data_IF_893019458759
#
_entry.id   IF_893019458759
#
_cell.length_a   1.000
_cell.length_b   1.000
_cell.length_c   1.000
_cell.angle_alpha   90.00
_cell.angle_beta   90.00
_cell.angle_gamma   90.00
#
_symmetry.space_group_name_H-M   'P 1'
#
loop_
_entity.id
_entity.type
_entity.pdbx_description
1 polymer ?
2 non-polymer ?
3 water ?
#
# COMPACT_ATOMS: atom_id res chain seq x y z
N UNK A 3 3.20 -7.00 -31.93
CA UNK A 3 2.39 -6.95 -33.17
C UNK A 3 2.07 -5.49 -33.56
N UNK A 4 2.19 -5.18 -34.84
CA UNK A 4 1.91 -3.82 -35.31
C UNK A 4 0.56 -3.43 -34.73
N UNK A 5 0.54 -2.36 -33.94
CA UNK A 5 -0.67 -1.92 -33.28
C UNK A 5 -1.96 -1.95 -34.09
N UNK A 6 -1.99 -1.25 -35.22
CA UNK A 6 -3.21 -1.22 -36.04
C UNK A 6 -3.75 -2.62 -36.31
N UNK A 7 -2.89 -3.58 -36.61
CA UNK A 7 -3.37 -4.93 -36.88
C UNK A 7 -3.76 -5.54 -35.54
N UNK A 8 -2.98 -5.23 -34.51
CA UNK A 8 -3.24 -5.75 -33.18
C UNK A 8 -4.67 -5.34 -32.80
N UNK A 9 -4.94 -4.04 -32.87
CA UNK A 9 -6.26 -3.49 -32.54
C UNK A 9 -7.38 -4.17 -33.30
N UNK A 10 -7.39 -3.98 -34.62
CA UNK A 10 -8.41 -4.55 -35.48
C UNK A 10 -8.67 -6.03 -35.25
N UNK A 11 -7.63 -6.80 -35.02
CA UNK A 11 -7.84 -8.23 -34.82
C UNK A 11 -7.99 -8.72 -33.38
N UNK A 12 -7.94 -7.81 -32.41
CA UNK A 12 -8.10 -8.21 -31.02
C UNK A 12 -9.48 -8.81 -30.79
N UNK A 13 -9.53 -9.96 -30.14
CA UNK A 13 -10.81 -10.62 -29.86
C UNK A 13 -11.33 -10.24 -28.47
N UNK A 14 -12.44 -9.49 -28.42
CA UNK A 14 -13.05 -9.04 -27.17
C UNK A 14 -13.33 -10.18 -26.20
N UNK A 15 -13.01 -9.96 -24.93
CA UNK A 15 -13.23 -10.94 -23.87
C UNK A 15 -14.63 -10.80 -23.29
N UNK A 16 -15.10 -9.56 -23.19
CA UNK A 16 -16.42 -9.27 -22.64
C UNK A 16 -17.05 -8.07 -23.34
N UNK A 17 -18.18 -7.61 -22.81
CA UNK A 17 -18.89 -6.49 -23.42
C UNK A 17 -18.10 -5.18 -23.42
N UNK A 18 -17.50 -4.80 -22.29
CA UNK A 18 -16.75 -3.55 -22.25
C UNK A 18 -15.66 -3.57 -23.30
N UNK A 19 -15.09 -4.73 -23.57
CA UNK A 19 -14.06 -4.79 -24.58
C UNK A 19 -14.67 -4.66 -25.95
N UNK A 20 -15.89 -5.16 -26.10
CA UNK A 20 -16.62 -5.08 -27.37
C UNK A 20 -16.87 -3.61 -27.68
N UNK A 21 -17.44 -2.89 -26.71
CA UNK A 21 -17.73 -1.47 -26.91
C UNK A 21 -16.45 -0.67 -27.08
N UNK A 22 -15.46 -0.91 -26.20
CA UNK A 22 -14.19 -0.20 -26.27
C UNK A 22 -13.47 -0.41 -27.59
N UNK A 23 -13.53 -1.62 -28.13
CA UNK A 23 -12.86 -1.88 -29.41
C UNK A 23 -13.51 -1.01 -30.47
N UNK A 24 -14.82 -0.89 -30.40
CA UNK A 24 -15.55 -0.08 -31.36
C UNK A 24 -15.11 1.36 -31.30
N UNK A 25 -14.82 1.85 -30.10
CA UNK A 25 -14.37 3.22 -29.95
C UNK A 25 -12.96 3.37 -30.54
N UNK A 26 -12.14 2.33 -30.40
CA UNK A 26 -10.78 2.36 -30.94
C UNK A 26 -10.82 2.51 -32.46
N UNK A 27 -11.62 1.67 -33.10
CA UNK A 27 -11.77 1.65 -34.54
C UNK A 27 -12.27 3.00 -35.04
N UNK A 28 -13.29 3.53 -34.38
CA UNK A 28 -13.85 4.83 -34.73
C UNK A 28 -12.72 5.87 -34.72
N UNK A 29 -11.80 5.75 -33.77
CA UNK A 29 -10.68 6.69 -33.67
C UNK A 29 -9.71 6.52 -34.83
N UNK A 30 -9.48 5.27 -35.22
CA UNK A 30 -8.59 4.99 -36.34
C UNK A 30 -9.19 5.64 -37.57
N UNK A 31 -10.51 5.56 -37.70
CA UNK A 31 -11.23 6.14 -38.84
C UNK A 31 -11.21 7.66 -38.87
N UNK A 32 -11.69 8.27 -37.78
CA UNK A 32 -11.80 9.72 -37.68
C UNK A 32 -10.57 10.54 -37.34
N UNK A 33 -9.56 9.94 -36.70
CA UNK A 33 -8.39 10.71 -36.34
C UNK A 33 -7.18 10.55 -37.22
N UNK A 34 -6.53 11.68 -37.45
CA UNK A 34 -5.33 11.77 -38.25
C UNK A 34 -4.33 10.74 -37.71
N UNK A 35 -4.03 10.85 -36.42
CA UNK A 35 -3.09 9.95 -35.75
C UNK A 35 -3.48 9.75 -34.29
N UNK A 36 -3.16 8.58 -33.74
CA UNK A 36 -3.48 8.29 -32.34
C UNK A 36 -2.23 7.79 -31.60
N UNK A 37 -1.06 8.02 -32.19
CA UNK A 37 0.18 7.56 -31.59
C UNK A 37 0.88 8.60 -30.72
N UNK A 38 0.49 9.85 -30.84
CA UNK A 38 1.15 10.89 -30.05
C UNK A 38 0.17 11.75 -29.27
N UNK A 39 0.72 12.55 -28.36
CA UNK A 39 -0.07 13.44 -27.54
C UNK A 39 -0.48 14.66 -28.34
N UNK A 40 -0.19 14.63 -29.64
CA UNK A 40 -0.59 15.70 -30.53
C UNK A 40 -2.12 15.55 -30.64
N UNK A 41 -2.61 14.35 -30.39
CA UNK A 41 -4.05 14.12 -30.44
C UNK A 41 -4.55 14.40 -29.02
N UNK A 42 -5.22 15.54 -28.83
CA UNK A 42 -5.72 15.95 -27.54
C UNK A 42 -7.01 15.29 -27.09
N UNK A 43 -7.63 14.54 -27.99
CA UNK A 43 -8.88 13.86 -27.67
C UNK A 43 -8.60 12.44 -27.21
N UNK A 44 -7.83 11.70 -27.99
CA UNK A 44 -7.53 10.31 -27.65
C UNK A 44 -6.20 9.85 -28.26
N UNK A 45 -5.49 8.99 -27.54
CA UNK A 45 -4.25 8.44 -28.05
C UNK A 45 -3.82 7.14 -27.37
N UNK A 46 -3.11 6.33 -28.15
CA UNK A 46 -2.62 5.02 -27.74
C UNK A 46 -1.68 5.05 -26.54
N UNK A 47 -1.88 4.08 -25.64
CA UNK A 47 -1.05 3.91 -24.45
C UNK A 47 -0.95 2.41 -24.25
N UNK A 48 0.07 1.98 -23.52
CA UNK A 48 0.27 0.57 -23.27
C UNK A 48 0.52 0.33 -21.80
N UNK A 49 0.00 -0.78 -21.29
CA UNK A 49 0.17 -1.12 -19.89
C UNK A 49 0.73 -2.53 -19.75
N UNK A 50 1.09 -2.88 -18.52
CA UNK A 50 1.65 -4.18 -18.25
C UNK A 50 0.93 -4.93 -17.15
N UNK A 51 0.41 -6.11 -17.50
CA UNK A 51 -0.22 -6.96 -16.51
C UNK A 51 0.95 -7.86 -16.13
N UNK A 52 1.83 -7.31 -15.29
CA UNK A 52 3.01 -8.03 -14.85
C UNK A 52 2.63 -9.04 -13.77
N UNK A 53 2.70 -10.32 -14.10
CA UNK A 53 2.35 -11.37 -13.16
C UNK A 53 3.56 -12.21 -12.76
N UNK A 54 3.52 -12.73 -11.54
CA UNK A 54 4.58 -13.55 -11.01
C UNK A 54 4.49 -14.94 -11.61
N UNK A 55 5.49 -15.77 -11.32
CA UNK A 55 5.55 -17.13 -11.83
C UNK A 55 4.33 -17.97 -11.46
N UNK A 56 3.84 -17.81 -10.24
CA UNK A 56 2.69 -18.56 -9.76
C UNK A 56 1.34 -18.01 -10.24
N UNK A 57 1.36 -16.88 -10.93
CA UNK A 57 0.15 -16.26 -11.46
C UNK A 57 -0.87 -16.05 -10.34
N UNK A 58 -0.40 -15.43 -9.25
CA UNK A 58 -1.24 -15.16 -8.08
C UNK A 58 -1.02 -13.74 -7.56
N UNK A 59 0.00 -13.06 -8.07
CA UNK A 59 0.33 -11.71 -7.64
C UNK A 59 0.42 -10.79 -8.84
N UNK A 60 0.03 -9.53 -8.65
CA UNK A 60 0.03 -8.51 -9.69
C UNK A 60 1.07 -7.46 -9.30
N UNK A 61 2.16 -7.37 -10.05
CA UNK A 61 3.21 -6.40 -9.75
C UNK A 61 2.69 -5.00 -10.05
N UNK A 63 2.33 -0.51 -8.82
CA UNK A 63 3.03 0.65 -8.31
C UNK A 63 2.13 1.66 -7.60
N UNK A 64 2.70 2.28 -6.58
CA UNK A 64 2.01 3.27 -5.77
C UNK A 64 2.10 4.68 -6.34
N UNK A 65 0.96 5.35 -6.43
CA UNK A 65 0.93 6.71 -6.94
C UNK A 65 0.82 7.66 -5.75
N UNK A 66 1.81 8.54 -5.62
CA UNK A 66 1.83 9.50 -4.52
C UNK A 66 0.58 10.35 -4.54
N UNK A 67 -0.29 10.08 -5.51
CA UNK A 67 -1.54 10.80 -5.62
C UNK A 67 -2.45 10.40 -4.45
N UNK A 68 -3.67 9.98 -4.75
CA UNK A 68 -4.61 9.59 -3.72
C UNK A 68 -4.35 8.22 -3.10
N UNK A 69 -3.09 8.01 -2.72
CA UNK A 69 -2.65 6.76 -2.10
C UNK A 69 -3.26 5.54 -2.79
N UNK A 70 -2.99 5.40 -4.07
CA UNK A 70 -3.53 4.29 -4.84
C UNK A 70 -2.45 3.47 -5.52
N UNK A 71 -2.77 2.22 -5.83
CA UNK A 71 -1.84 1.34 -6.51
C UNK A 71 -2.39 1.00 -7.90
N UNK A 72 -1.51 1.01 -8.89
CA UNK A 72 -1.93 0.71 -10.26
C UNK A 72 -0.84 0.02 -11.07
N UNK A 73 -1.21 -0.45 -12.26
CA UNK A 73 -0.28 -1.12 -13.14
C UNK A 73 0.71 -0.12 -13.73
N UNK A 74 1.77 -0.63 -14.35
CA UNK A 74 2.76 0.24 -14.98
C UNK A 74 2.31 0.43 -16.41
N UNK A 75 2.64 1.59 -16.99
CA UNK A 75 2.27 1.87 -18.35
C UNK A 75 2.63 3.29 -18.73
N UNK A 76 2.36 3.67 -19.98
CA UNK A 76 2.69 5.01 -20.42
C UNK A 76 2.22 5.28 -21.84
N UNK A 77 2.47 6.50 -22.31
CA UNK A 77 2.08 6.90 -23.66
C UNK A 77 2.97 6.22 -24.70
N UNK A 78 2.37 5.85 -25.83
CA UNK A 78 3.09 5.21 -26.92
C UNK A 78 4.09 6.22 -27.49
N UNK A 79 3.74 7.49 -27.38
CA UNK A 79 4.56 8.58 -27.87
C UNK A 79 5.28 8.25 -29.17
N UNK A 80 4.51 7.85 -30.17
CA UNK A 80 5.02 7.53 -31.49
C UNK A 80 5.73 6.18 -31.68
N UNK A 81 5.91 5.42 -30.62
CA UNK A 81 6.53 4.10 -30.76
C UNK A 81 5.33 3.25 -31.19
N UNK A 82 5.48 2.44 -32.23
CA UNK A 82 4.37 1.63 -32.72
C UNK A 82 4.23 0.25 -32.10
N UNK A 83 5.34 -0.34 -31.67
CA UNK A 83 5.31 -1.66 -31.05
C UNK A 83 4.91 -1.43 -29.60
N UNK A 84 3.65 -1.72 -29.27
CA UNK A 84 3.16 -1.49 -27.92
C UNK A 84 3.73 -2.39 -26.82
N UNK A 85 4.19 -3.58 -27.19
CA UNK A 85 4.77 -4.46 -26.20
C UNK A 85 6.08 -3.82 -25.75
N UNK A 86 6.76 -3.15 -26.68
CA UNK A 86 8.02 -2.49 -26.37
C UNK A 86 7.75 -1.33 -25.42
N UNK A 87 6.61 -0.66 -25.62
CA UNK A 87 6.26 0.45 -24.75
C UNK A 87 6.00 -0.07 -23.34
N UNK A 88 5.16 -1.10 -23.24
CA UNK A 88 4.84 -1.69 -21.95
C UNK A 88 6.08 -2.20 -21.24
N UNK A 89 6.93 -2.91 -21.98
CA UNK A 89 8.16 -3.46 -21.42
C UNK A 89 9.05 -2.33 -20.90
N UNK A 90 9.16 -1.27 -21.68
CA UNK A 90 9.98 -0.13 -21.29
C UNK A 90 9.44 0.43 -19.97
N UNK A 91 8.17 0.80 -19.96
CA UNK A 91 7.56 1.36 -18.75
C UNK A 91 7.71 0.45 -17.54
N UNK A 92 7.53 -0.84 -17.75
CA UNK A 92 7.65 -1.78 -16.63
C UNK A 92 9.05 -1.70 -16.04
N UNK A 93 10.07 -1.73 -16.90
CA UNK A 93 11.46 -1.67 -16.44
C UNK A 93 11.74 -0.40 -15.65
N UNK A 94 11.35 0.75 -16.21
CA UNK A 94 11.55 2.05 -15.58
C UNK A 94 10.90 2.13 -14.21
N UNK A 95 9.59 1.88 -14.16
CA UNK A 95 8.82 1.95 -12.94
C UNK A 95 9.13 0.91 -11.86
N UNK A 96 9.56 -0.30 -12.24
CA UNK A 96 9.83 -1.34 -11.26
C UNK A 96 11.30 -1.78 -11.13
N UNK A 97 12.11 -1.44 -12.13
CA UNK A 97 13.51 -1.83 -12.09
C UNK A 97 13.76 -3.30 -12.39
N UNK A 98 12.78 -3.96 -12.99
CA UNK A 98 12.92 -5.38 -13.34
C UNK A 98 13.93 -5.58 -14.47
N UNK A 99 14.83 -6.54 -14.28
CA UNK A 99 15.89 -6.83 -15.25
C UNK A 99 15.49 -7.57 -16.51
N UNK A 100 14.93 -8.77 -16.35
CA UNK A 100 14.55 -9.56 -17.51
C UNK A 100 13.09 -10.03 -17.55
N UNK A 101 12.16 -9.09 -17.80
CA UNK A 101 10.73 -9.44 -17.85
C UNK A 101 10.50 -10.30 -19.08
N UNK A 102 9.54 -11.22 -19.01
CA UNK A 102 9.29 -12.07 -20.15
C UNK A 102 7.84 -12.07 -20.61
N UNK A 103 7.58 -11.50 -21.78
CA UNK A 103 6.20 -11.47 -22.28
C UNK A 103 5.71 -12.89 -22.53
N UNK A 104 4.45 -13.14 -22.19
CA UNK A 104 3.87 -14.47 -22.37
C UNK A 104 3.09 -14.54 -23.68
N UNK A 105 2.68 -13.39 -24.19
CA UNK A 105 1.96 -13.32 -25.47
C UNK A 105 2.62 -12.24 -26.31
N UNK A 106 2.57 -12.40 -27.64
CA UNK A 106 3.18 -11.42 -28.54
C UNK A 106 2.16 -10.45 -29.13
N UNK A 107 0.96 -10.41 -28.54
CA UNK A 107 -0.09 -9.52 -29.01
C UNK A 107 -0.89 -9.07 -27.77
N UNK A 108 -1.68 -8.01 -27.93
CA UNK A 108 -2.47 -7.48 -26.81
C UNK A 108 -3.23 -8.51 -25.99
N UNK A 109 -3.22 -8.34 -24.68
CA UNK A 109 -3.94 -9.25 -23.78
C UNK A 109 -5.26 -8.63 -23.32
N UNK A 110 -5.36 -7.31 -23.46
CA UNK A 110 -6.58 -6.61 -23.08
C UNK A 110 -6.65 -5.26 -23.77
N UNK A 111 -7.87 -4.75 -23.92
CA UNK A 111 -8.13 -3.48 -24.58
C UNK A 111 -9.07 -2.65 -23.68
N UNK A 112 -8.72 -1.37 -23.47
CA UNK A 112 -9.52 -0.52 -22.59
C UNK A 112 -9.46 0.95 -22.97
N UNK A 113 -10.60 1.61 -22.95
CA UNK A 113 -10.65 3.04 -23.21
C UNK A 113 -10.72 3.66 -21.83
N UNK A 114 -9.66 4.38 -21.46
CA UNK A 114 -9.55 5.00 -20.15
C UNK A 114 -9.61 6.51 -20.21
N UNK A 115 -10.09 7.12 -19.15
CA UNK A 115 -10.19 8.58 -19.11
C UNK A 115 -8.99 9.16 -18.39
N UNK A 116 -8.69 10.42 -18.71
CA UNK A 116 -7.58 11.14 -18.08
C UNK A 116 -8.07 12.57 -17.83
N UNK A 117 -8.35 12.89 -16.57
CA UNK A 117 -8.84 14.21 -16.17
C UNK A 117 -7.89 15.34 -16.53
N UNK A 118 -8.46 16.50 -16.87
CA UNK A 118 -7.64 17.65 -17.20
C UNK A 118 -6.73 17.93 -16.03
N UNK A 119 -5.50 18.33 -16.31
CA UNK A 119 -4.53 18.60 -15.26
C UNK A 119 -3.41 19.49 -15.79
N UNK A 120 -2.62 20.01 -14.85
CA UNK A 120 -1.50 20.88 -15.17
C UNK A 120 -0.21 20.07 -15.20
N UNK A 121 0.51 20.13 -16.32
CA UNK A 121 1.76 19.41 -16.48
C UNK A 121 2.86 20.41 -16.83
N UNK A 122 3.74 20.68 -15.85
CA UNK A 122 4.83 21.62 -16.05
C UNK A 122 4.34 22.96 -16.59
N UNK A 123 3.31 23.49 -15.94
CA UNK A 123 2.75 24.78 -16.34
C UNK A 123 1.63 24.76 -17.34
N UNK A 124 1.69 23.84 -18.30
CA UNK A 124 0.67 23.73 -19.34
C UNK A 124 -0.53 22.92 -18.85
N UNK A 125 -1.72 23.33 -19.27
CA UNK A 125 -2.92 22.60 -18.90
C UNK A 125 -3.13 21.59 -20.02
N UNK A 126 -3.45 20.36 -19.62
CA UNK A 126 -3.70 19.26 -20.54
C UNK A 126 -5.18 18.92 -20.38
N UNK A 127 -5.98 19.21 -21.40
CA UNK A 127 -7.41 18.95 -21.37
C UNK A 127 -7.75 17.49 -21.10
N UNK A 128 -8.92 17.25 -20.50
CA UNK A 128 -9.37 15.89 -20.25
C UNK A 128 -9.37 15.15 -21.57
N UNK A 129 -8.96 13.89 -21.58
CA UNK A 129 -8.96 13.11 -22.81
C UNK A 129 -9.03 11.63 -22.51
N UNK A 130 -8.96 10.82 -23.55
CA UNK A 130 -9.03 9.38 -23.40
C UNK A 130 -7.74 8.67 -23.76
N UNK A 131 -7.49 7.55 -23.10
CA UNK A 131 -6.35 6.72 -23.40
C UNK A 131 -6.87 5.42 -24.02
N UNK A 132 -6.37 5.10 -25.20
CA UNK A 132 -6.74 3.88 -25.91
C UNK A 132 -5.68 2.89 -25.44
N UNK A 133 -5.96 2.22 -24.32
CA UNK A 133 -4.99 1.31 -23.73
C UNK A 133 -4.97 -0.17 -24.08
N UNK A 134 -3.77 -0.64 -24.38
CA UNK A 134 -3.56 -2.05 -24.68
C UNK A 134 -2.74 -2.58 -23.53
N UNK A 135 -3.17 -3.71 -22.98
CA UNK A 135 -2.46 -4.31 -21.88
C UNK A 135 -1.75 -5.56 -22.34
N UNK A 136 -0.53 -5.75 -21.85
CA UNK A 136 0.28 -6.90 -22.21
C UNK A 136 0.58 -7.82 -21.03
N UNK A 137 0.46 -9.13 -21.26
CA UNK A 137 0.72 -10.14 -20.24
C UNK A 137 2.23 -10.39 -20.15
N UNK A 138 2.83 -9.93 -19.07
CA UNK A 138 4.26 -10.10 -18.88
C UNK A 138 4.56 -10.74 -17.53
N UNK A 139 5.43 -11.73 -17.56
CA UNK A 139 5.82 -12.44 -16.34
C UNK A 139 7.13 -11.88 -15.80
N UNK A 140 7.19 -11.69 -14.48
CA UNK A 140 8.38 -11.19 -13.81
C UNK A 140 8.71 -12.05 -12.61
N UNK A 141 9.99 -12.29 -12.37
CA UNK A 141 10.42 -13.11 -11.24
C UNK A 141 10.37 -12.30 -9.96
N UNK A 142 9.83 -12.91 -8.90
CA UNK A 142 9.74 -12.21 -7.63
C UNK A 142 11.15 -12.10 -7.05
N UNK A 143 12.10 -12.75 -7.71
CA UNK A 143 13.50 -12.72 -7.29
C UNK A 143 14.14 -11.41 -7.74
N UNK A 144 13.48 -10.73 -8.67
CA UNK A 144 13.98 -9.45 -9.17
C UNK A 144 14.01 -8.44 -8.04
N UNK A 145 15.12 -7.72 -7.92
CA UNK A 145 15.25 -6.68 -6.90
C UNK A 145 14.35 -5.53 -7.35
N UNK A 146 13.43 -5.11 -6.49
CA UNK A 146 12.50 -4.05 -6.84
C UNK A 146 12.69 -2.73 -6.07
N UNK A 148 11.37 1.51 -6.28
CA UNK A 148 10.51 2.54 -6.86
C UNK A 148 11.30 3.62 -7.60
N UNK A 149 10.64 4.76 -7.80
CA UNK A 149 11.24 5.92 -8.48
C UNK A 149 10.44 7.18 -8.18
N UNK A 150 11.11 8.18 -7.59
CA UNK A 150 10.47 9.44 -7.26
C UNK A 150 10.26 10.31 -8.49
N UNK A 155 6.75 3.54 -4.52
CA UNK A 155 6.91 2.19 -4.02
C UNK A 155 6.40 1.11 -4.97
N UNK A 156 7.12 0.00 -5.03
CA UNK A 156 6.76 -1.12 -5.88
C UNK A 156 6.35 -2.28 -4.98
N UNK A 158 4.35 -6.52 -5.09
CA UNK A 158 3.55 -7.56 -5.69
C UNK A 158 2.28 -7.56 -4.88
N UNK A 159 1.14 -7.57 -5.56
CA UNK A 159 -0.13 -7.57 -4.88
C UNK A 159 -0.98 -8.78 -5.23
N UNK A 160 -1.30 -9.60 -4.23
CA UNK A 160 -2.12 -10.79 -4.47
C UNK A 160 -3.45 -10.41 -5.11
N UNK A 161 -3.87 -11.20 -6.08
CA UNK A 161 -5.11 -10.94 -6.80
C UNK A 161 -6.32 -10.72 -5.90
N UNK A 162 -6.38 -11.44 -4.80
CA UNK A 162 -7.52 -11.35 -3.88
C UNK A 162 -7.60 -10.08 -3.03
N UNK A 163 -6.58 -9.23 -3.08
CA UNK A 163 -6.61 -8.00 -2.29
C UNK A 163 -6.40 -6.75 -3.13
N UNK A 164 -6.43 -6.92 -4.45
CA UNK A 164 -6.24 -5.79 -5.35
C UNK A 164 -7.25 -4.69 -5.07
N UNK A 165 -8.50 -5.09 -4.84
CA UNK A 165 -9.56 -4.14 -4.56
C UNK A 165 -9.23 -3.32 -3.31
N UNK A 166 -8.39 -3.87 -2.44
CA UNK A 166 -8.03 -3.20 -1.20
C UNK A 166 -6.89 -2.19 -1.40
N UNK A 167 -6.22 -2.27 -2.53
CA UNK A 167 -5.11 -1.37 -2.83
C UNK A 167 -5.48 -0.31 -3.84
N UNK A 168 -6.46 -0.63 -4.67
CA UNK A 168 -6.92 0.29 -5.70
C UNK A 168 -7.92 1.29 -5.14
N UNK A 169 -7.59 2.57 -5.24
CA UNK A 169 -8.48 3.62 -4.75
C UNK A 169 -9.36 4.19 -5.86
N UNK A 170 -9.11 3.79 -7.10
CA UNK A 170 -9.90 4.26 -8.23
C UNK A 170 -10.99 3.21 -8.47
N UNK A 171 -12.23 3.49 -8.05
CA UNK A 171 -13.33 2.54 -8.23
C UNK A 171 -13.46 1.95 -9.63
N UNK A 172 -13.24 2.78 -10.65
CA UNK A 172 -13.37 2.29 -12.02
C UNK A 172 -12.28 1.34 -12.51
N UNK A 174 -11.03 -1.16 -10.69
CA UNK A 174 -11.26 -2.49 -10.12
C UNK A 174 -11.71 -3.54 -11.13
N UNK A 175 -12.79 -3.27 -11.87
CA UNK A 175 -13.28 -4.24 -12.87
C UNK A 175 -12.26 -4.57 -13.96
N UNK A 176 -11.34 -3.65 -14.22
CA UNK A 176 -10.32 -3.87 -15.26
C UNK A 176 -9.39 -4.96 -14.80
N UNK A 177 -8.83 -4.76 -13.62
CA UNK A 177 -7.89 -5.72 -13.04
C UNK A 177 -8.57 -7.07 -12.88
N UNK A 178 -9.83 -7.05 -12.47
CA UNK A 178 -10.56 -8.30 -12.28
C UNK A 178 -10.69 -8.99 -13.63
N UNK A 179 -10.89 -8.18 -14.67
CA UNK A 179 -11.00 -8.73 -16.01
C UNK A 179 -9.73 -9.49 -16.36
N UNK A 180 -8.60 -8.78 -16.27
CA UNK A 180 -7.30 -9.39 -16.58
C UNK A 180 -7.17 -10.74 -15.88
N UNK A 181 -7.41 -10.73 -14.58
CA UNK A 181 -7.31 -11.93 -13.74
C UNK A 181 -8.29 -13.03 -14.13
N UNK A 182 -9.42 -12.67 -14.72
CA UNK A 182 -10.40 -13.68 -15.12
C UNK A 182 -9.99 -14.31 -16.44
N UNK A 183 -9.56 -13.47 -17.38
CA UNK A 183 -9.13 -13.94 -18.68
C UNK A 183 -7.94 -14.86 -18.44
N UNK A 184 -7.03 -14.44 -17.56
CA UNK A 184 -5.86 -15.26 -17.29
C UNK A 184 -6.27 -16.63 -16.77
N UNK A 185 -7.23 -16.66 -15.86
CA UNK A 185 -7.71 -17.91 -15.30
C UNK A 185 -8.20 -18.86 -16.38
N UNK A 186 -8.82 -18.34 -17.43
CA UNK A 186 -9.30 -19.19 -18.50
C UNK A 186 -8.31 -19.21 -19.67
N UNK B 3 11.42 -3.77 31.22
CA UNK B 3 11.14 -2.85 32.36
C UNK B 3 9.66 -2.92 32.75
N UNK B 4 9.40 -3.19 34.03
CA UNK B 4 8.04 -3.28 34.54
C UNK B 4 7.18 -2.14 33.99
N UNK B 5 6.01 -2.50 33.44
CA UNK B 5 5.13 -1.50 32.84
C UNK B 5 4.77 -0.33 33.74
N UNK B 6 4.36 -0.63 34.98
CA UNK B 6 3.98 0.43 35.92
C UNK B 6 5.06 1.49 36.14
N UNK B 7 6.26 1.08 36.51
CA UNK B 7 7.32 2.06 36.74
C UNK B 7 7.83 2.65 35.42
N UNK B 8 7.79 1.87 34.35
CA UNK B 8 8.23 2.35 33.05
C UNK B 8 7.32 3.51 32.64
N UNK B 9 6.03 3.36 32.93
CA UNK B 9 5.03 4.38 32.62
C UNK B 9 5.19 5.61 33.52
N UNK B 10 5.36 5.36 34.82
CA UNK B 10 5.52 6.45 35.78
C UNK B 10 6.79 7.27 35.51
N UNK B 11 7.84 6.62 35.07
CA UNK B 11 9.10 7.31 34.81
C UNK B 11 9.26 7.79 33.39
N UNK B 12 8.34 7.44 32.52
CA UNK B 12 8.42 7.84 31.12
C UNK B 12 8.53 9.36 30.98
N UNK B 13 9.40 9.80 30.08
CA UNK B 13 9.64 11.23 29.85
C UNK B 13 8.98 11.70 28.55
N UNK B 14 7.89 12.48 28.66
CA UNK B 14 7.16 13.00 27.50
C UNK B 14 8.03 13.71 26.47
N UNK B 15 7.75 13.43 25.21
CA UNK B 15 8.49 14.07 24.12
C UNK B 15 7.85 15.40 23.80
N UNK B 16 6.53 15.47 24.02
CA UNK B 16 5.78 16.69 23.74
C UNK B 16 4.53 16.80 24.59
N UNK B 17 3.70 17.80 24.26
CA UNK B 17 2.46 18.09 24.95
C UNK B 17 1.54 16.90 24.92
N UNK B 18 1.37 16.33 23.72
CA UNK B 18 0.50 15.18 23.57
C UNK B 18 0.87 14.09 24.57
N UNK B 19 2.16 13.77 24.68
CA UNK B 19 2.59 12.72 25.62
C UNK B 19 2.44 13.16 27.08
N UNK B 20 2.56 14.46 27.31
CA UNK B 20 2.40 15.03 28.65
C UNK B 20 0.98 14.79 29.12
N UNK B 21 0.02 15.11 28.25
CA UNK B 21 -1.38 14.93 28.57
C UNK B 21 -1.75 13.45 28.65
N UNK B 22 -1.30 12.68 27.67
CA UNK B 22 -1.60 11.25 27.64
C UNK B 22 -1.01 10.51 28.85
N UNK B 23 0.21 10.86 29.26
CA UNK B 23 0.84 10.20 30.39
C UNK B 23 -0.03 10.44 31.62
N UNK B 24 -0.56 11.65 31.71
CA UNK B 24 -1.41 12.04 32.82
C UNK B 24 -2.64 11.14 32.85
N UNK B 25 -3.18 10.83 31.67
CA UNK B 25 -4.35 9.96 31.60
C UNK B 25 -3.95 8.55 32.02
N UNK B 26 -2.75 8.13 31.64
CA UNK B 26 -2.23 6.81 31.99
C UNK B 26 -2.21 6.65 33.52
N UNK B 27 -1.67 7.66 34.19
CA UNK B 27 -1.56 7.64 35.64
C UNK B 27 -2.92 7.61 36.33
N UNK B 28 -3.86 8.39 35.81
CA UNK B 28 -5.22 8.40 36.37
C UNK B 28 -5.74 6.98 36.30
N UNK B 29 -5.53 6.33 35.16
CA UNK B 29 -6.00 4.95 34.98
C UNK B 29 -5.38 4.01 36.01
N UNK B 30 -4.06 4.07 36.16
CA UNK B 30 -3.36 3.24 37.13
C UNK B 30 -3.92 3.48 38.53
N UNK B 31 -4.20 4.74 38.80
CA UNK B 31 -4.74 5.13 40.10
C UNK B 31 -6.19 4.66 40.29
N UNK B 32 -6.99 4.71 39.22
CA UNK B 32 -8.41 4.32 39.30
C UNK B 32 -8.76 2.87 38.99
N UNK B 33 -7.85 2.13 38.38
CA UNK B 33 -8.17 0.73 38.03
C UNK B 33 -7.08 -0.21 38.52
N UNK B 34 -7.48 -1.29 39.18
CA UNK B 34 -6.50 -2.25 39.68
C UNK B 34 -6.00 -3.13 38.53
N UNK B 35 -6.68 -3.07 37.41
CA UNK B 35 -6.30 -3.87 36.25
C UNK B 35 -6.45 -3.11 34.94
N UNK B 36 -5.33 -2.74 34.34
CA UNK B 36 -5.35 -2.07 33.05
C UNK B 36 -4.60 -2.98 32.08
N UNK B 37 -4.38 -4.21 32.54
CA UNK B 37 -3.66 -5.20 31.76
C UNK B 37 -4.53 -6.06 30.85
N UNK B 38 -5.78 -6.30 31.23
CA UNK B 38 -6.64 -7.16 30.42
C UNK B 38 -7.90 -6.49 29.87
N UNK B 39 -8.57 -7.19 28.96
CA UNK B 39 -9.78 -6.70 28.35
C UNK B 39 -10.96 -6.79 29.31
N UNK B 40 -10.68 -7.17 30.56
CA UNK B 40 -11.73 -7.22 31.56
C UNK B 40 -12.05 -5.77 31.88
N UNK B 41 -11.06 -4.91 31.68
CA UNK B 41 -11.24 -3.47 31.90
C UNK B 41 -11.84 -2.97 30.60
N UNK B 42 -13.16 -2.82 30.56
CA UNK B 42 -13.84 -2.37 29.35
C UNK B 42 -13.67 -0.89 29.04
N UNK B 43 -12.97 -0.16 29.92
CA UNK B 43 -12.80 1.28 29.71
C UNK B 43 -11.44 1.66 29.14
N UNK B 44 -10.41 0.94 29.55
CA UNK B 44 -9.07 1.24 29.05
C UNK B 44 -8.12 0.13 29.44
N UNK B 45 -7.19 -0.17 28.55
CA UNK B 45 -6.19 -1.18 28.83
C UNK B 45 -4.98 -1.03 27.94
N UNK B 46 -3.85 -1.49 28.47
CA UNK B 46 -2.57 -1.42 27.79
C UNK B 46 -2.47 -2.23 26.51
N UNK B 47 -1.76 -1.64 25.55
CA UNK B 47 -1.48 -2.26 24.27
C UNK B 47 -0.05 -1.87 23.97
N UNK B 48 0.58 -2.57 23.03
CA UNK B 48 1.96 -2.29 22.71
C UNK B 48 2.07 -2.22 21.21
N UNK B 49 2.97 -1.38 20.71
CA UNK B 49 3.14 -1.22 19.27
C UNK B 49 4.60 -1.24 18.94
N UNK B 50 4.91 -1.48 17.68
CA UNK B 50 6.31 -1.53 17.25
C UNK B 50 6.69 -0.44 16.26
N UNK B 51 7.62 0.40 16.66
CA UNK B 51 8.13 1.43 15.77
C UNK B 51 9.28 0.67 15.13
N UNK B 52 8.92 -0.24 14.21
CA UNK B 52 9.88 -1.10 13.52
C UNK B 52 10.62 -0.32 12.43
N UNK B 53 11.93 -0.17 12.62
CA UNK B 53 12.76 0.58 11.68
C UNK B 53 13.90 -0.27 11.10
N UNK B 54 14.53 0.25 10.06
CA UNK B 54 15.62 -0.47 9.41
C UNK B 54 16.96 0.02 9.95
N UNK B 55 18.04 -0.62 9.51
CA UNK B 55 19.39 -0.25 9.95
C UNK B 55 19.67 1.22 9.67
N UNK B 56 19.40 1.65 8.45
CA UNK B 56 19.65 3.04 8.04
C UNK B 56 18.71 4.02 8.74
N UNK B 57 17.64 3.48 9.34
CA UNK B 57 16.65 4.32 10.01
C UNK B 57 16.00 5.21 8.95
N UNK B 58 15.75 4.60 7.79
CA UNK B 58 15.15 5.21 6.61
C UNK B 58 13.67 4.87 6.50
N UNK B 59 13.32 3.68 6.97
CA UNK B 59 11.96 3.20 6.83
C UNK B 59 11.23 2.73 8.08
N UNK B 60 9.91 2.63 7.94
CA UNK B 60 9.01 2.23 9.00
C UNK B 60 8.24 1.02 8.49
N UNK B 61 8.45 -0.15 9.11
CA UNK B 61 7.77 -1.36 8.69
C UNK B 61 6.30 -1.32 9.13
N UNK B 63 1.94 -2.61 8.19
CA UNK B 63 1.08 -3.57 7.53
C UNK B 63 -0.11 -2.86 6.92
N UNK B 64 -0.61 -3.40 5.81
CA UNK B 64 -1.75 -2.81 5.11
C UNK B 64 -3.04 -3.35 5.71
N UNK B 65 -3.81 -2.49 6.36
CA UNK B 65 -5.05 -2.93 6.99
C UNK B 65 -6.02 -3.49 5.98
N UNK B 66 -6.75 -4.51 6.39
CA UNK B 66 -7.75 -5.10 5.52
C UNK B 66 -8.88 -4.09 5.50
N UNK B 67 -9.75 -4.20 4.51
CA UNK B 67 -10.89 -3.29 4.39
C UNK B 67 -10.48 -1.88 3.97
N UNK B 68 -9.53 -1.29 4.71
CA UNK B 68 -9.05 0.07 4.42
C UNK B 68 -7.74 0.13 3.66
N UNK B 69 -7.67 1.03 2.69
CA UNK B 69 -6.46 1.19 1.89
C UNK B 69 -5.48 2.12 2.62
N UNK B 70 -5.17 1.75 3.85
CA UNK B 70 -4.26 2.53 4.69
C UNK B 70 -3.22 1.62 5.34
N UNK B 71 -2.05 2.19 5.59
CA UNK B 71 -0.99 1.44 6.24
C UNK B 71 -0.88 1.87 7.69
N UNK B 72 -0.40 0.98 8.55
CA UNK B 72 -0.25 1.26 9.96
C UNK B 72 0.82 0.38 10.62
N UNK B 73 1.32 0.82 11.77
CA UNK B 73 2.32 0.07 12.51
C UNK B 73 1.63 -1.17 13.06
N UNK B 74 2.40 -2.10 13.62
CA UNK B 74 1.83 -3.30 14.22
C UNK B 74 1.76 -3.10 15.73
N UNK B 75 0.93 -3.91 16.39
CA UNK B 75 0.76 -3.80 17.83
C UNK B 75 -0.40 -4.62 18.34
N UNK B 76 -0.57 -4.71 19.66
CA UNK B 76 -1.67 -5.50 20.19
C UNK B 76 -1.89 -5.40 21.69
N UNK B 77 -2.91 -6.10 22.19
CA UNK B 77 -3.25 -6.10 23.61
C UNK B 77 -2.25 -6.83 24.48
N UNK B 78 -1.94 -6.21 25.61
CA UNK B 78 -1.03 -6.82 26.56
C UNK B 78 -1.62 -8.17 26.99
N UNK B 79 -2.95 -8.21 27.17
CA UNK B 79 -3.66 -9.41 27.61
C UNK B 79 -2.97 -10.15 28.77
N UNK B 80 -2.68 -9.38 29.82
CA UNK B 80 -2.04 -9.89 31.04
C UNK B 80 -0.57 -10.28 30.91
N UNK B 81 0.11 -9.78 29.88
CA UNK B 81 1.53 -10.04 29.73
C UNK B 81 2.20 -8.75 30.17
N UNK B 82 2.73 -8.75 31.38
CA UNK B 82 3.37 -7.58 31.97
C UNK B 82 4.50 -6.96 31.14
N UNK B 83 5.22 -7.78 30.38
CA UNK B 83 6.33 -7.27 29.57
C UNK B 83 5.83 -6.70 28.25
N UNK B 84 5.54 -5.40 28.22
CA UNK B 84 5.03 -4.74 27.02
C UNK B 84 5.93 -4.89 25.79
N UNK B 85 7.24 -4.91 26.01
CA UNK B 85 8.17 -5.06 24.90
C UNK B 85 7.95 -6.41 24.24
N UNK B 86 7.82 -7.45 25.05
CA UNK B 86 7.61 -8.80 24.54
C UNK B 86 6.35 -8.85 23.70
N UNK B 87 5.32 -8.12 24.14
CA UNK B 87 4.04 -8.06 23.43
C UNK B 87 4.21 -7.39 22.07
N UNK B 88 5.00 -6.33 22.03
CA UNK B 88 5.24 -5.62 20.79
C UNK B 88 5.99 -6.52 19.81
N UNK B 89 7.02 -7.22 20.30
CA UNK B 89 7.81 -8.09 19.44
C UNK B 89 6.92 -9.17 18.85
N UNK B 90 6.14 -9.81 19.71
CA UNK B 90 5.22 -10.88 19.32
C UNK B 90 4.26 -10.44 18.21
N UNK B 91 3.58 -9.32 18.41
CA UNK B 91 2.65 -8.82 17.40
C UNK B 91 3.35 -8.49 16.08
N UNK B 92 4.52 -7.87 16.17
CA UNK B 92 5.30 -7.52 14.98
C UNK B 92 5.60 -8.77 14.18
N UNK B 93 6.11 -9.80 14.85
CA UNK B 93 6.44 -11.05 14.18
C UNK B 93 5.21 -11.64 13.48
N UNK B 94 4.12 -11.84 14.22
CA UNK B 94 2.89 -12.41 13.66
C UNK B 94 2.24 -11.63 12.52
N UNK B 95 2.23 -10.31 12.62
CA UNK B 95 1.60 -9.49 11.61
C UNK B 95 2.42 -9.27 10.34
N UNK B 96 3.74 -9.23 10.47
CA UNK B 96 4.60 -8.99 9.31
C UNK B 96 5.38 -10.21 8.79
N UNK B 97 5.49 -11.25 9.60
CA UNK B 97 6.24 -12.42 9.16
C UNK B 97 7.71 -12.36 9.54
N UNK B 98 8.15 -11.19 9.99
CA UNK B 98 9.53 -11.00 10.39
C UNK B 98 9.94 -12.06 11.42
N UNK B 99 11.18 -12.53 11.34
CA UNK B 99 11.65 -13.57 12.25
C UNK B 99 12.63 -13.14 13.33
N UNK B 100 13.56 -12.26 12.98
CA UNK B 100 14.54 -11.85 13.96
C UNK B 100 14.64 -10.37 14.29
N UNK B 101 13.55 -9.77 14.78
CA UNK B 101 13.59 -8.35 15.12
C UNK B 101 14.46 -8.19 16.37
N UNK B 102 15.09 -7.03 16.54
CA UNK B 102 15.93 -6.81 17.71
C UNK B 102 15.60 -5.45 18.32
N UNK B 103 15.11 -5.45 19.57
CA UNK B 103 14.76 -4.20 20.26
C UNK B 103 16.00 -3.32 20.35
N UNK B 104 15.84 -2.03 20.15
CA UNK B 104 16.98 -1.11 20.22
C UNK B 104 16.99 -0.38 21.54
N UNK B 105 15.92 -0.55 22.31
CA UNK B 105 15.77 0.10 23.59
C UNK B 105 14.91 -0.81 24.44
N UNK B 106 15.09 -0.80 25.76
CA UNK B 106 14.25 -1.69 26.53
C UNK B 106 13.00 -1.04 27.13
N UNK B 107 13.00 0.29 27.28
CA UNK B 107 11.82 0.96 27.83
C UNK B 107 11.02 1.61 26.72
N UNK B 108 9.78 1.96 27.04
CA UNK B 108 8.88 2.59 26.08
C UNK B 108 9.54 3.72 25.32
N UNK B 109 9.28 3.78 24.03
CA UNK B 109 9.83 4.82 23.17
C UNK B 109 8.78 5.90 22.94
N UNK B 110 7.52 5.54 23.11
CA UNK B 110 6.44 6.50 22.92
C UNK B 110 5.24 6.08 23.74
N UNK B 111 4.36 7.04 24.02
CA UNK B 111 3.17 6.82 24.82
C UNK B 111 1.99 7.53 24.18
N UNK B 112 0.91 6.79 23.98
CA UNK B 112 -0.30 7.35 23.35
C UNK B 112 -1.58 6.70 23.85
N UNK B 113 -2.61 7.53 24.02
CA UNK B 113 -3.91 7.04 24.43
C UNK B 113 -4.64 7.03 23.09
N UNK B 114 -5.21 5.89 22.71
CA UNK B 114 -5.89 5.75 21.44
C UNK B 114 -7.33 5.29 21.61
N UNK B 115 -8.19 5.74 20.71
CA UNK B 115 -9.60 5.37 20.78
C UNK B 115 -9.86 4.07 20.02
N UNK B 116 -10.88 3.34 20.45
CA UNK B 116 -11.29 2.10 19.80
C UNK B 116 -12.82 2.10 19.75
N UNK B 117 -13.39 2.33 18.57
CA UNK B 117 -14.84 2.37 18.45
C UNK B 117 -15.47 1.02 18.74
N UNK B 118 -16.68 1.07 19.27
CA UNK B 118 -17.40 -0.14 19.58
C UNK B 118 -17.51 -0.95 18.32
N UNK B 119 -17.42 -2.28 18.45
CA UNK B 119 -17.53 -3.14 17.28
C UNK B 119 -17.95 -4.52 17.74
N UNK B 120 -18.19 -5.39 16.77
CA UNK B 120 -18.60 -6.74 17.07
C UNK B 120 -17.49 -7.71 16.75
N UNK B 121 -17.19 -8.59 17.70
CA UNK B 121 -16.14 -9.59 17.52
C UNK B 121 -16.72 -10.94 17.94
N UNK B 122 -16.87 -11.82 16.96
CA UNK B 122 -17.43 -13.15 17.19
C UNK B 122 -18.80 -13.03 17.85
N UNK B 123 -19.67 -12.27 17.22
CA UNK B 123 -21.02 -12.07 17.73
C UNK B 123 -21.11 -11.24 19.00
N UNK B 124 -19.97 -10.84 19.55
CA UNK B 124 -19.96 -10.06 20.77
C UNK B 124 -19.67 -8.58 20.54
N UNK B 125 -20.52 -7.71 21.05
CA UNK B 125 -20.28 -6.29 20.89
C UNK B 125 -19.32 -5.84 21.98
N UNK B 126 -18.25 -5.15 21.58
CA UNK B 126 -17.27 -4.63 22.52
C UNK B 126 -17.42 -3.12 22.46
N UNK B 127 -17.79 -2.52 23.58
CA UNK B 127 -17.99 -1.07 23.68
C UNK B 127 -16.76 -0.25 23.27
N UNK B 128 -16.99 1.02 22.94
CA UNK B 128 -15.90 1.92 22.56
C UNK B 128 -15.06 2.06 23.82
N UNK B 129 -13.75 2.12 23.65
CA UNK B 129 -12.84 2.25 24.79
C UNK B 129 -11.48 2.85 24.43
N UNK B 130 -10.61 2.94 25.43
CA UNK B 130 -9.29 3.54 25.25
C UNK B 130 -8.16 2.52 25.35
N UNK B 131 -7.14 2.70 24.52
CA UNK B 131 -5.99 1.80 24.53
C UNK B 131 -4.79 2.62 25.01
N UNK B 132 -4.21 2.21 26.13
CA UNK B 132 -3.06 2.92 26.69
C UNK B 132 -1.87 2.28 25.99
N UNK B 133 -1.50 2.86 24.86
CA UNK B 133 -0.43 2.29 24.06
C UNK B 133 1.01 2.74 24.30
N UNK B 134 1.88 1.75 24.51
CA UNK B 134 3.30 2.04 24.69
C UNK B 134 3.98 1.54 23.42
N UNK B 135 4.84 2.38 22.84
CA UNK B 135 5.53 1.98 21.63
C UNK B 135 6.97 1.63 21.92
N UNK B 136 7.50 0.63 21.21
CA UNK B 136 8.88 0.21 21.40
C UNK B 136 9.69 0.34 20.13
N UNK B 137 10.92 0.83 20.28
CA UNK B 137 11.83 1.00 19.16
C UNK B 137 12.45 -0.36 18.84
N UNK B 138 12.20 -0.87 17.64
CA UNK B 138 12.72 -2.16 17.25
C UNK B 138 13.25 -2.15 15.83
N UNK B 139 14.44 -2.73 15.65
CA UNK B 139 15.05 -2.77 14.32
C UNK B 139 14.79 -4.09 13.63
N UNK B 140 14.60 -4.04 12.33
CA UNK B 140 14.37 -5.23 11.52
C UNK B 140 15.26 -5.17 10.29
N UNK B 141 15.69 -6.34 9.84
CA UNK B 141 16.55 -6.45 8.67
C UNK B 141 15.70 -6.38 7.40
N UNK B 142 16.16 -5.65 6.40
CA UNK B 142 15.40 -5.55 5.16
C UNK B 142 15.51 -6.87 4.42
N UNK B 143 16.42 -7.72 4.91
CA UNK B 143 16.63 -9.03 4.32
C UNK B 143 15.49 -9.97 4.78
N UNK B 144 14.74 -9.55 5.80
CA UNK B 144 13.62 -10.35 6.30
C UNK B 144 12.59 -10.55 5.19
N UNK B 145 11.95 -11.71 5.17
CA UNK B 145 10.93 -12.00 4.17
C UNK B 145 9.55 -11.64 4.72
N UNK B 146 8.92 -10.63 4.13
CA UNK B 146 7.62 -10.16 4.58
C UNK B 146 6.43 -10.99 4.10
N UNK B 148 1.91 -11.32 4.76
CA UNK B 148 0.68 -10.87 5.39
C UNK B 148 0.05 -11.92 6.30
N UNK B 149 -0.96 -11.46 7.04
CA UNK B 149 -1.72 -12.29 7.97
C UNK B 149 -3.20 -12.04 7.69
N UNK B 150 -3.90 -13.04 7.16
CA UNK B 150 -5.32 -12.89 6.85
C UNK B 150 -6.18 -12.63 8.08
N UNK B 153 -4.89 -8.49 8.10
CA UNK B 153 -4.20 -7.50 7.28
C UNK B 153 -4.01 -8.00 5.86
N UNK B 154 -3.69 -7.10 4.93
CA UNK B 154 -3.52 -7.47 3.54
C UNK B 154 -2.22 -7.02 2.87
N UNK B 155 -1.13 -7.01 3.63
CA UNK B 155 0.15 -6.59 3.09
C UNK B 155 1.13 -6.02 4.11
N UNK B 156 2.42 -6.17 3.83
CA UNK B 156 3.48 -5.67 4.70
C UNK B 156 4.44 -4.91 3.81
N UNK B 158 7.95 -1.85 3.71
CA UNK B 158 8.88 -0.91 4.33
C UNK B 158 8.51 0.47 3.80
N UNK B 159 8.03 1.34 4.68
CA UNK B 159 7.63 2.67 4.28
C UNK B 159 8.59 3.78 4.63
N UNK B 160 9.05 4.55 3.62
CA UNK B 160 9.99 5.66 3.84
C UNK B 160 9.37 6.67 4.80
N UNK B 161 10.19 7.16 5.73
CA UNK B 161 9.70 8.14 6.70
C UNK B 161 9.06 9.36 6.02
N UNK B 162 9.76 9.94 5.05
CA UNK B 162 9.24 11.13 4.38
C UNK B 162 8.06 10.89 3.44
N UNK B 163 7.56 9.65 3.41
CA UNK B 163 6.42 9.34 2.56
C UNK B 163 5.28 8.69 3.33
N UNK B 164 5.36 8.70 4.66
CA UNK B 164 4.30 8.09 5.45
C UNK B 164 2.99 8.82 5.24
N UNK B 165 3.06 10.15 5.15
CA UNK B 165 1.88 10.98 4.93
C UNK B 165 1.19 10.66 3.62
N UNK B 166 1.90 9.94 2.75
CA UNK B 166 1.36 9.56 1.45
C UNK B 166 0.82 8.14 1.43
N UNK B 167 1.32 7.31 2.35
CA UNK B 167 0.90 5.92 2.45
C UNK B 167 -0.14 5.73 3.55
N UNK B 168 0.00 6.50 4.63
CA UNK B 168 -0.94 6.41 5.74
C UNK B 168 -2.11 7.34 5.49
N UNK B 169 -3.32 6.78 5.54
CA UNK B 169 -4.51 7.59 5.31
C UNK B 169 -5.42 7.72 6.53
N UNK B 170 -4.86 7.47 7.72
CA UNK B 170 -5.62 7.60 8.96
C UNK B 170 -5.14 8.95 9.51
N UNK B 171 -5.91 10.02 9.25
CA UNK B 171 -5.56 11.37 9.72
C UNK B 171 -4.96 11.45 11.10
N UNK B 172 -5.64 10.90 12.11
CA UNK B 172 -5.13 10.99 13.47
C UNK B 172 -3.83 10.26 13.77
N UNK B 174 -1.22 10.00 11.70
CA UNK B 174 -0.09 10.68 11.08
C UNK B 174 0.80 11.39 12.08
N UNK B 175 0.23 12.28 12.90
CA UNK B 175 1.04 13.00 13.88
C UNK B 175 1.78 12.10 14.85
N UNK B 176 1.23 10.91 15.08
CA UNK B 176 1.88 9.97 15.98
C UNK B 176 3.10 9.41 15.27
N UNK B 177 2.92 8.96 14.03
CA UNK B 177 4.07 8.43 13.29
C UNK B 177 5.14 9.51 13.14
N UNK B 178 4.72 10.73 12.83
CA UNK B 178 5.66 11.82 12.65
C UNK B 178 6.40 12.08 13.95
N UNK B 179 5.70 11.90 15.06
CA UNK B 179 6.32 12.08 16.38
C UNK B 179 7.44 11.08 16.55
N UNK B 180 7.15 9.82 16.22
CA UNK B 180 8.14 8.75 16.36
C UNK B 180 9.41 9.06 15.59
N UNK B 181 9.24 9.47 14.34
CA UNK B 181 10.34 9.83 13.48
C UNK B 181 11.14 11.02 14.00
N UNK B 182 10.43 12.08 14.41
CA UNK B 182 11.11 13.26 14.93
C UNK B 182 11.96 12.89 16.15
N UNK B 183 11.40 12.09 17.05
CA UNK B 183 12.11 11.67 18.25
C UNK B 183 13.37 10.86 17.91
N UNK B 184 13.21 9.88 17.02
CA UNK B 184 14.32 9.04 16.59
C UNK B 184 15.38 9.95 16.00
N UNK B 185 14.90 10.94 15.25
CA UNK B 185 15.74 11.91 14.58
C UNK B 185 16.62 12.69 15.55
N UNK B 186 16.14 12.87 16.78
CA UNK B 186 16.90 13.60 17.78
C UNK B 186 17.86 12.69 18.53
N UNK B 187 18.38 11.68 17.85
CA UNK B 187 19.30 10.75 18.48
C UNK B 187 20.31 10.18 17.48
#
# INVERSE_FOLDING_TARGET
XSLNYIEDIKNYIPFNEQEERDKELFLRCLNDFHDILTRDNTIAHLTSSAFAVNKERNKFLXIHHNIYNSWAWTGGHSDNEKDQLKVAIKELKEETGVKNPTPLLDKAFALDVLTVNGHIKRGKYVSSHLHLNLTYLIECSEDETLXLKEDENSGVXWIPFNEISKYCSEPHXIPIYEKLINKLKTQSKEGHHHHHH
XSLNYIEDIKNYIPFNEQEERDKELFLRCLNDFHDILTRDNTIAHLTSSAFAVNKERNKFLXIHHNIYNSWAWTGGHSDNEKDQLKVAIKELKEETGVKNPTPLLDKAFALDVLTVNGHIKRGKYVSSHLHLNLTYLIECSEDETLXLKEDENSGVXWIPFNEISKYCSEPHXIPIYEKLINKLKTQSKEGHHHHHH
#
